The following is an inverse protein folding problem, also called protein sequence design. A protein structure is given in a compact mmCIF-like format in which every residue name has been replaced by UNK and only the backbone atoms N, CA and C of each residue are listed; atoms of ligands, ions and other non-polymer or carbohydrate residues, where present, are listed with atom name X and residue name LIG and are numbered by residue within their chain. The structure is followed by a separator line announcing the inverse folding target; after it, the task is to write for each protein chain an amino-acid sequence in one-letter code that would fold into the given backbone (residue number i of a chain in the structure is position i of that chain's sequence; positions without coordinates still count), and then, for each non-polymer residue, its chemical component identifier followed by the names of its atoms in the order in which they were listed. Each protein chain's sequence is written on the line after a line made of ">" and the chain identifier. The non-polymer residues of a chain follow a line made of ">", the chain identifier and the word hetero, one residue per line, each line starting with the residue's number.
data_IF_266882103204
#
_entry.id   IF_266882103204
#
_cell.length_a   1.000
_cell.length_b   1.000
_cell.length_c   1.000
_cell.angle_alpha   90.00
_cell.angle_beta   90.00
_cell.angle_gamma   90.00
#
_symmetry.space_group_name_H-M   'P 1'
#
loop_
_entity.id
_entity.type
_entity.pdbx_description
1 polymer ?
#
# COMPACT_ATOMS: atom_id res chain seq x y z
N UNK A 1 20.83 8.94 17.38
CA UNK A 1 19.83 9.93 17.83
C UNK A 1 18.83 10.02 17.36
N UNK A 2 17.58 8.93 17.87
CA UNK A 2 16.29 9.27 17.17
C UNK A 2 15.59 10.89 17.21
N UNK A 3 15.84 11.61 16.69
CA UNK A 3 15.07 12.96 16.66
C UNK A 3 13.31 12.94 17.21
N UNK A 4 13.44 13.94 18.40
CA UNK A 4 12.09 13.57 19.20
C UNK A 4 11.38 13.97 18.12
N UNK A 5 10.45 13.22 17.40
CA UNK A 5 9.09 13.71 16.88
C UNK A 5 8.38 13.77 17.92
N UNK A 6 8.42 15.77 17.85
CA UNK A 6 6.98 16.13 18.70
C UNK A 6 5.72 15.26 18.67
N UNK A 7 5.69 14.59 19.26
CA UNK A 7 4.38 14.01 20.14
C UNK A 7 4.12 15.37 20.33
N UNK A 8 3.18 16.10 19.52
CA UNK A 8 2.20 17.31 20.51
C UNK A 8 1.32 16.58 21.46
N UNK A 9 2.11 16.22 22.93
CA UNK A 9 1.82 16.00 23.96
C UNK A 9 1.12 17.68 23.93
N UNK A 10 -0.55 17.87 23.50
CA UNK A 10 -1.47 18.54 23.90
C UNK A 10 -0.96 18.20 25.35
N UNK A 11 -0.26 19.30 26.39
CA UNK A 11 -0.35 19.56 27.82
C UNK A 11 -2.23 20.05 27.95
N UNK A 12 -2.74 19.10 28.69
CA UNK A 12 -4.10 19.28 29.04
C UNK A 12 -3.81 20.30 29.89
N UNK A 13 -4.36 21.76 29.49
CA UNK A 13 -4.27 22.28 30.63
C UNK A 13 -5.67 22.47 31.16
N UNK A 14 -4.91 22.02 32.53
CA UNK A 14 -5.80 22.34 33.77
C UNK A 14 -6.64 21.25 34.12
N UNK A 15 -6.79 21.97 35.69
CA UNK A 15 -7.52 20.12 36.50
C UNK A 15 -8.92 19.94 35.55
N UNK A 16 -9.27 18.97 35.40
CA UNK A 16 -10.90 18.31 35.41
C UNK A 16 -11.75 19.12 36.17
N UNK A 17 -12.81 19.85 35.36
CA UNK A 17 -14.06 20.23 35.79
C UNK A 17 -14.45 19.65 37.41
N UNK A 18 -14.60 19.87 38.38
CA UNK A 18 -15.63 19.37 39.50
C UNK A 18 -16.78 18.89 38.90
N UNK A 19 -17.37 18.35 38.36
CA UNK A 19 -18.80 17.84 37.98
C UNK A 19 -19.29 16.99 39.20
N UNK A 20 -20.72 17.81 39.12
CA UNK A 20 -21.70 17.25 39.83
C UNK A 20 -21.80 16.09 39.72
N UNK A 21 -22.21 15.20 40.30
CA UNK A 21 -22.91 13.94 40.19
C UNK A 21 -24.71 13.58 39.98
N UNK A 22 -25.20 14.66 40.45
CA UNK A 22 -26.70 15.31 40.98
C UNK A 22 -26.95 15.27 40.02
N UNK A 23 -26.68 16.15 38.45
CA UNK A 23 -26.85 17.35 37.49
C UNK A 23 -25.63 16.61 36.23
N UNK A 24 -26.25 16.30 35.09
CA UNK A 24 -25.91 16.26 33.96
C UNK A 24 -24.84 17.47 33.75
N UNK A 25 -24.20 17.29 33.03
CA UNK A 25 -23.22 18.70 32.73
C UNK A 25 -23.89 19.11 30.99
N UNK A 26 -23.87 20.45 31.03
CA UNK A 26 -24.16 20.93 29.82
C UNK A 26 -23.72 20.97 28.93
N UNK A 27 -23.98 20.95 27.64
CA UNK A 27 -23.26 20.26 26.48
C UNK A 27 -21.88 20.99 26.02
N UNK A 28 -22.03 22.28 26.62
CA UNK A 28 -20.99 23.33 26.13
C UNK A 28 -19.70 22.97 27.18
N UNK A 29 -20.09 22.75 28.47
CA UNK A 29 -19.08 21.95 29.27
C UNK A 29 -18.60 20.56 28.77
N UNK A 30 -19.34 19.98 28.25
CA UNK A 30 -18.91 18.46 27.40
C UNK A 30 -17.96 18.65 26.57
N UNK A 31 -18.29 19.80 25.51
CA UNK A 31 -17.37 20.01 24.56
C UNK A 31 -16.29 20.73 24.94
N UNK A 32 -16.20 21.42 26.13
CA UNK A 32 -14.94 22.00 26.61
C UNK A 32 -14.11 21.09 27.43
N UNK A 33 -14.79 20.43 27.67
CA UNK A 33 -13.79 18.69 28.41
C UNK A 33 -13.58 18.30 27.19
N UNK A 34 -13.83 17.47 26.18
CA UNK A 34 -13.88 16.97 25.26
C UNK A 34 -12.65 17.69 24.71
N UNK A 35 -12.54 18.53 24.43
CA UNK A 35 -11.49 19.59 23.70
C UNK A 35 -9.96 19.96 24.56
N UNK A 36 -10.24 19.32 25.83
CA UNK A 36 -9.05 19.09 26.44
C UNK A 36 -8.09 17.93 26.48
N UNK A 37 -9.02 16.58 25.58
CA UNK A 37 -8.44 15.43 25.46
C UNK A 37 -7.42 15.66 24.06
N UNK A 38 -6.17 14.72 24.30
CA UNK A 38 -5.18 14.76 22.62
C UNK A 38 -6.01 14.43 22.08
N UNK A 39 -5.78 14.02 20.96
CA UNK A 39 -6.30 13.58 19.88
C UNK A 39 -5.95 11.88 19.70
N UNK A 40 -6.73 11.05 19.85
CA UNK A 40 -6.64 9.90 20.18
C UNK A 40 -7.24 9.09 18.93
N UNK A 41 -6.71 8.73 17.86
CA UNK A 41 -6.57 7.91 16.59
C UNK A 41 -6.86 6.64 16.89
N UNK A 42 -7.87 5.90 15.79
CA UNK A 42 -7.97 4.07 16.09
C UNK A 42 -6.90 3.82 15.15
N UNK A 43 -5.53 3.13 15.16
CA UNK A 43 -4.97 2.62 14.63
C UNK A 43 -5.10 1.04 14.43
N UNK A 44 -4.65 0.64 13.36
CA UNK A 44 -4.74 -1.52 13.26
C UNK A 44 -3.23 -1.06 12.74
N UNK A 45 -2.38 -2.31 13.51
CA UNK A 45 -0.72 -2.52 13.75
C UNK A 45 -1.04 -4.17 12.98
N UNK A 46 0.06 -4.34 12.48
CA UNK A 46 1.05 -5.84 12.34
C UNK A 46 2.06 -5.67 12.67
N UNK A 47 2.35 -7.28 13.21
CA UNK A 47 3.96 -7.09 13.17
C UNK A 47 4.35 -8.81 12.48
N UNK A 48 5.26 -9.29 11.81
CA UNK A 48 5.19 -10.02 11.14
C UNK A 48 6.87 -10.61 10.93
N UNK A 49 7.18 -11.57 11.14
CA UNK A 49 8.71 -12.31 11.22
C UNK A 49 8.90 -13.97 10.51
N UNK A 50 10.15 -14.76 9.89
CA UNK A 50 10.04 -15.76 9.69
C UNK A 50 9.47 -15.81 8.92
N UNK A 51 9.41 -16.92 8.21
CA UNK A 51 8.80 -17.97 7.78
C UNK A 51 6.72 -17.96 7.32
N UNK A 52 6.27 -16.76 5.84
CA UNK A 52 5.32 -16.77 5.69
C UNK A 52 4.41 -18.16 4.90
N UNK A 53 5.53 -18.82 3.55
CA UNK A 53 5.05 -20.05 3.29
C UNK A 53 6.19 -20.94 3.65
N UNK A 54 6.10 -22.24 3.80
CA UNK A 54 6.70 -23.46 4.53
C UNK A 54 7.26 -24.29 3.33
N UNK A 55 8.37 -24.65 3.14
CA UNK A 55 8.91 -25.56 2.32
C UNK A 55 7.92 -26.75 1.76
N UNK A 56 7.50 -27.31 0.80
CA UNK A 56 6.40 -28.13 0.47
C UNK A 56 7.01 -29.04 -0.91
N UNK A 57 6.04 -29.65 -1.66
CA UNK A 57 6.32 -29.92 -2.89
C UNK A 57 5.92 -29.31 -3.90
N UNK A 58 5.62 -28.06 -3.69
CA UNK A 58 5.23 -27.14 -4.68
C UNK A 58 6.58 -25.78 -4.43
N UNK A 59 7.40 -26.21 -3.95
CA UNK A 59 8.80 -25.35 -3.53
C UNK A 59 9.24 -24.79 -2.68
N UNK A 60 10.22 -24.20 -2.87
CA UNK A 60 10.87 -23.59 -1.60
C UNK A 60 10.06 -22.38 -0.87
N UNK A 61 9.98 -22.70 0.47
CA UNK A 61 9.52 -21.58 1.55
C UNK A 61 9.73 -20.37 1.47
N UNK A 62 8.89 -19.31 1.71
CA UNK A 62 9.09 -18.02 1.52
C UNK A 62 9.06 -16.94 3.09
N UNK A 63 9.82 -16.53 3.21
CA UNK A 63 10.18 -15.48 4.31
C UNK A 63 9.22 -14.08 4.77
N UNK A 64 8.51 -13.87 5.59
CA UNK A 64 7.79 -12.84 5.66
C UNK A 64 8.67 -11.46 5.32
N UNK A 65 8.32 -10.39 4.25
CA UNK A 65 8.71 -9.34 3.87
C UNK A 65 7.83 -8.56 4.29
N UNK A 66 8.81 -6.87 3.92
CA UNK A 66 7.73 -5.79 3.85
C UNK A 66 6.66 -5.72 2.44
N UNK A 67 6.77 -6.48 1.58
CA UNK A 67 5.63 -6.33 1.00
C UNK A 67 4.38 -7.35 1.58
N UNK A 68 4.67 -8.06 2.54
CA UNK A 68 3.60 -8.75 3.12
C UNK A 68 2.68 -7.73 4.22
N UNK A 69 3.97 -6.73 5.17
CA UNK A 69 3.30 -5.64 5.54
C UNK A 69 2.53 -4.98 4.99
N UNK A 70 3.04 -4.33 3.09
CA UNK A 70 2.11 -3.63 2.74
C UNK A 70 0.47 -4.29 2.42
N UNK A 71 0.52 -5.46 2.32
CA UNK A 71 -0.46 -5.89 1.43
C UNK A 71 -1.27 -6.60 3.21
N UNK A 72 -0.94 -6.22 4.02
CA UNK A 72 -1.81 -6.45 5.25
C UNK A 72 -2.40 -5.19 5.61
N UNK A 73 -1.69 -4.28 5.50
CA UNK A 73 -2.47 -2.38 5.26
C UNK A 73 -3.29 -2.55 3.84
N UNK A 74 -2.73 -2.96 2.92
CA UNK A 74 -4.15 -2.96 1.64
C UNK A 74 -5.67 -3.76 1.97
N UNK A 75 -5.37 -5.46 3.18
CA UNK A 75 -6.73 -5.72 3.19
C UNK A 75 -7.22 -5.21 4.24
N UNK A 76 -6.56 -4.07 5.18
CA UNK A 76 -7.42 -3.61 6.07
C UNK A 76 -8.34 -2.87 5.20
N UNK A 77 -7.32 -1.93 4.19
CA UNK A 77 -8.20 -0.69 3.66
C UNK A 77 -8.96 -1.27 2.79
N UNK A 78 -9.22 -2.59 2.19
CA UNK A 78 -10.05 -3.01 1.11
C UNK A 78 -11.08 -2.97 1.81
N UNK A 79 -11.04 -3.61 3.21
CA UNK A 79 -12.45 -4.45 4.37
C UNK A 79 -13.15 -2.89 4.43
N UNK A 80 -12.61 -1.92 4.42
CA UNK A 80 -12.85 -0.19 4.62
C UNK A 80 -13.53 0.50 3.72
N UNK A 81 -13.76 -0.73 2.32
CA UNK A 81 -13.69 -0.04 0.81
C UNK A 81 -12.86 0.70 0.34
N UNK A 82 -11.98 1.09 0.53
CA UNK A 82 -11.06 1.75 0.13
C UNK A 82 -9.81 1.48 -0.10
N UNK A 83 -8.69 2.33 -1.47
CA UNK A 83 -7.76 1.57 -1.90
C UNK A 83 -6.43 2.80 -1.73
N UNK A 84 -5.50 1.97 -1.16
CA UNK A 84 -4.26 2.50 -0.67
C UNK A 84 -3.41 2.79 -2.63
N UNK A 85 -2.91 3.64 -2.32
CA UNK A 85 -1.68 4.42 -3.21
C UNK A 85 -0.19 3.86 -2.50
N UNK A 86 0.72 3.31 -2.96
CA UNK A 86 1.90 3.56 -1.74
C UNK A 86 3.10 4.20 -2.61
N UNK A 87 3.64 4.66 -1.85
CA UNK A 87 4.80 5.47 -2.00
C UNK A 87 6.06 4.88 -0.79
N UNK A 88 7.21 5.21 -1.99
CA UNK A 88 8.61 5.21 -0.96
C UNK A 88 8.89 6.60 0.28
N UNK A 89 9.21 5.73 1.79
CA UNK A 89 9.25 6.54 2.73
C UNK A 89 10.50 6.88 3.15
N UNK A 90 10.86 7.69 3.97
CA UNK A 90 11.75 7.81 5.22
C UNK A 90 10.68 8.05 6.76
N UNK A 91 10.58 7.48 7.05
CA UNK A 91 9.48 7.49 8.78
C UNK A 91 10.40 6.12 9.88
N UNK A 92 10.55 6.97 10.74
CA UNK A 92 10.67 5.65 11.72
C UNK A 92 9.22 5.40 12.40
N UNK A 93 9.69 4.15 13.02
CA UNK A 93 10.74 3.25 13.31
C UNK A 93 10.88 2.63 12.14
N UNK A 94 10.40 2.47 11.13
CA UNK A 94 11.00 1.59 9.98
C UNK A 94 12.44 2.22 9.43
N UNK A 95 12.88 1.38 8.65
CA UNK A 95 14.21 0.91 7.83
C UNK A 95 14.37 2.57 6.91
N UNK A 96 15.41 3.53 6.66
CA UNK A 96 15.18 3.97 5.87
C UNK A 96 14.97 4.17 4.14
N UNK A 97 15.56 2.89 4.16
CA UNK A 97 15.51 2.00 2.60
C UNK A 97 14.32 1.21 1.96
N UNK A 98 13.38 0.97 2.83
CA UNK A 98 12.26 -0.19 3.46
C UNK A 98 11.33 0.07 3.95
N UNK A 99 10.61 1.63 3.96
CA UNK A 99 9.38 1.96 4.47
C UNK A 99 8.53 2.62 3.28
N UNK A 100 7.17 1.92 3.26
CA UNK A 100 6.21 2.92 2.81
C UNK A 100 5.52 3.45 3.56
N UNK A 101 5.17 4.98 2.87
CA UNK A 101 4.11 5.78 3.13
C UNK A 101 2.85 4.72 2.21
N UNK A 102 1.87 4.64 3.21
CA UNK A 102 0.39 4.27 2.35
C UNK A 102 -0.71 5.89 3.01
N UNK A 103 -1.24 5.57 1.66
CA UNK A 103 -1.90 7.28 0.71
C UNK A 103 -3.61 6.39 0.68
N UNK A 104 -4.30 7.78 1.07
CA UNK A 104 -6.01 7.34 0.37
C UNK A 104 -5.50 9.10 -0.49
N UNK A 105 -5.87 9.25 -1.29
CA UNK A 105 -6.36 10.45 -1.96
C UNK A 105 -5.25 11.49 -1.92
N UNK A 106 -4.22 10.97 -1.99
CA UNK A 106 -2.79 11.99 -1.68
C UNK A 106 -2.49 12.20 0.13
N UNK A 107 -3.35 11.94 0.71
CA UNK A 107 -3.12 12.13 2.21
C UNK A 107 -2.32 10.44 2.56
N UNK A 108 -1.31 10.82 3.23
CA UNK A 108 -0.32 9.56 4.20
C UNK A 108 -1.64 9.29 5.38
N UNK A 109 -1.98 7.98 5.41
CA UNK A 109 -2.81 7.21 6.25
C UNK A 109 -2.19 6.46 7.43
N UNK A 110 -1.07 5.94 7.08
CA UNK A 110 0.24 4.90 7.40
C UNK A 110 1.08 4.75 7.03
N UNK A 111 1.98 3.42 7.52
CA UNK A 111 3.36 3.38 6.79
C UNK A 111 3.26 1.43 7.57
N UNK A 112 4.24 1.37 6.10
CA UNK A 112 4.68 -0.33 6.24
C UNK A 112 5.98 -0.47 6.25
N UNK A 113 6.40 -1.22 6.18
CA UNK A 113 7.86 -1.80 6.04
C UNK A 113 8.75 -2.34 6.79
N UNK A 114 9.82 -3.09 6.45
CA UNK A 114 10.91 -3.15 7.51
C UNK A 114 11.25 -2.18 9.22
N UNK A 115 11.11 -2.89 9.72
CA UNK A 115 11.65 -1.94 11.02
C UNK A 115 13.32 -1.81 11.12
N UNK A 116 13.17 -0.71 11.83
CA UNK A 116 15.01 -0.44 11.31
C UNK A 116 15.86 -1.26 12.55
N UNK A 117 17.17 -1.96 11.98
CA UNK A 117 17.67 -2.42 12.74
C UNK A 117 17.47 -2.18 14.40
N UNK A 118 18.22 -0.96 14.45
CA UNK A 118 18.37 -0.71 16.50
C UNK A 118 16.68 -0.46 17.05
N UNK A 119 15.59 -0.60 16.36
CA UNK A 119 14.69 -0.89 16.65
C UNK A 119 14.36 -2.10 17.48
N UNK A 120 14.74 -3.09 16.25
CA UNK A 120 14.58 -4.69 16.03
C UNK A 120 15.43 -4.92 17.07
N UNK A 121 16.70 -4.68 17.49
CA UNK A 121 17.54 -4.99 18.48
C UNK A 121 17.07 -4.66 20.00
N UNK A 122 16.50 -3.37 19.90
CA UNK A 122 16.48 -2.97 21.23
C UNK A 122 15.17 -3.71 22.01
N UNK A 123 14.56 -3.89 21.16
CA UNK A 123 13.25 -4.76 21.58
C UNK A 123 13.13 -6.38 21.23
N UNK A 124 14.32 -7.03 21.05
CA UNK A 124 14.73 -8.24 21.16
C UNK A 124 13.45 -9.12 19.89
N UNK A 125 13.72 -8.36 18.94
CA UNK A 125 12.91 -8.91 18.21
C UNK A 125 13.60 -9.63 17.14
N UNK A 126 13.55 -10.41 16.29
CA UNK A 126 13.86 -11.39 15.28
C UNK A 126 14.28 -10.20 14.05
N UNK A 127 15.51 -10.75 13.47
CA UNK A 127 16.06 -9.87 12.32
C UNK A 127 15.20 -9.63 11.21
N UNK A 128 15.03 -8.66 10.53
CA UNK A 128 14.01 -8.21 9.74
C UNK A 128 12.50 -8.48 9.37
N UNK A 129 12.21 -8.67 10.91
CA UNK A 129 10.94 -7.76 11.17
C UNK A 129 10.11 -6.83 10.48
N UNK A 130 9.07 -7.11 9.69
CA UNK A 130 8.57 -6.25 9.61
C UNK A 130 7.38 -6.03 9.80
N UNK A 131 6.31 -4.36 9.72
CA UNK A 131 5.47 -3.77 10.52
C UNK A 131 4.56 -3.05 9.40
N UNK A 132 3.46 -3.20 9.45
CA UNK A 132 2.22 -1.44 9.12
C UNK A 132 1.26 -1.02 10.47
N UNK A 133 1.37 0.19 10.36
CA UNK A 133 0.17 0.89 11.09
C UNK A 133 0.04 1.24 10.19
N UNK A 134 -1.81 1.47 10.31
CA UNK A 134 -2.44 2.48 9.68
C UNK A 134 -3.80 2.89 10.50
N UNK A 135 -3.97 4.40 10.41
CA UNK A 135 -4.74 5.28 11.13
C UNK A 135 -6.32 5.18 10.25
N UNK A 136 -6.72 4.33 10.76
CA UNK A 136 -8.38 3.79 10.23
C UNK A 136 -9.30 5.09 10.46
N UNK A 137 -8.91 5.81 11.28
CA UNK A 137 -9.98 6.77 11.99
C UNK A 137 -9.59 8.01 10.94
N UNK A 138 -8.62 8.11 10.05
CA UNK A 138 -8.19 9.07 8.67
C UNK A 138 -8.74 8.06 7.60
N UNK A 139 -9.22 6.75 7.43
CA UNK A 139 -10.07 6.45 6.59
C UNK A 139 -11.49 6.96 6.27
N UNK A 140 -11.82 7.30 4.88
CA UNK A 140 -13.08 7.82 4.10
C UNK A 140 -14.28 6.79 4.72
N UNK A 141 -15.12 7.08 5.27
CA UNK A 141 -16.26 6.54 5.60
C UNK A 141 -17.30 6.09 4.64
N UNK A 142 -17.26 4.91 4.28
CA UNK A 142 -17.85 4.29 3.24
C UNK A 142 -19.22 3.13 3.67
N UNK A 143 -20.53 4.03 3.41
CA UNK A 143 -21.65 3.41 4.35
C UNK A 143 -21.87 2.53 3.39
N UNK A 144 -21.59 2.33 1.89
CA UNK A 144 -22.17 1.10 1.27
C UNK A 144 -20.97 1.25 0.24
N UNK A 145 -20.60 -0.42 -0.08
CA UNK A 145 -19.60 -0.76 -0.82
C UNK A 145 -20.56 -0.38 -2.24
N UNK A 146 -20.15 0.29 -3.60
CA UNK A 146 -20.50 -0.17 -4.45
C UNK A 146 -20.64 -1.47 -5.20
N UNK A 147 -21.31 -2.25 -5.57
CA UNK A 147 -21.18 -3.08 -6.36
C UNK A 147 -20.69 -3.52 -7.28
N UNK A 148 -19.91 -4.90 -7.78
CA UNK A 148 -19.23 -4.79 -8.91
C UNK A 148 -19.90 -4.72 -10.01
N UNK A 149 -18.93 -3.78 -10.82
CA UNK A 149 -19.55 -4.17 -12.25
C UNK A 149 -19.21 -5.66 -12.84
N UNK A 150 -20.59 -6.17 -12.98
CA UNK A 150 -20.47 -7.35 -13.68
C UNK A 150 -20.67 -7.16 -14.76
N UNK A 151 -19.64 -7.42 -16.18
CA UNK A 151 -19.84 -7.64 -17.34
C UNK A 151 -20.07 -9.42 -17.77
N UNK A 152 -21.02 -9.66 -18.35
CA UNK A 152 -21.20 -10.84 -19.01
C UNK A 152 -20.71 -11.04 -19.98
N UNK A 153 -19.26 -10.71 -20.88
CA UNK A 153 -18.49 -11.30 -21.52
C UNK A 153 -17.34 -11.64 -20.84
N UNK A 154 -16.78 -12.31 -21.74
CA UNK A 154 -15.60 -13.18 -21.10
C UNK A 154 -13.74 -11.55 -20.64
N UNK A 155 -13.01 -12.32 -19.80
CA UNK A 155 -11.78 -11.54 -19.76
C UNK A 155 -10.89 -12.40 -20.62
N UNK A 156 -10.24 -11.17 -21.35
CA UNK A 156 -8.87 -11.11 -21.94
C UNK A 156 -7.69 -11.36 -21.31
N UNK A 157 -7.02 -12.22 -21.01
CA UNK A 157 -5.58 -12.04 -20.15
C UNK A 157 -4.69 -11.92 -20.74
N UNK A 158 -3.41 -11.07 -20.68
CA UNK A 158 -2.48 -10.80 -21.33
C UNK A 158 -1.42 -10.38 -20.29
N UNK A 159 0.09 -11.01 -20.52
CA UNK A 159 0.82 -10.54 -19.59
C UNK A 159 1.94 -9.20 -20.81
N UNK A 160 2.37 -8.82 -19.93
CA UNK A 160 3.25 -7.25 -19.42
C UNK A 160 4.53 -7.76 -18.65
N UNK A 161 6.05 -8.02 -19.16
CA UNK A 161 7.11 -7.78 -18.86
C UNK A 161 7.97 -6.60 -19.41
N UNK A 162 7.78 -5.66 -17.95
CA UNK A 162 8.85 -4.57 -18.38
C UNK A 162 10.56 -4.38 -17.75
N UNK A 163 11.36 -4.27 -18.64
CA UNK A 163 12.36 -4.19 -17.72
C UNK A 163 13.05 -2.51 -17.43
N UNK A 164 12.82 -2.02 -16.42
CA UNK A 164 13.16 -1.31 -15.45
C UNK A 164 14.00 -0.56 -14.64
N UNK A 165 14.75 0.80 -14.66
CA UNK A 165 15.79 1.06 -13.66
C UNK A 165 15.75 0.16 -12.01
N UNK A 166 16.01 0.19 -11.11
CA UNK A 166 16.20 -0.54 -10.13
C UNK A 166 15.74 0.71 -9.20
N UNK A 167 15.27 1.76 -9.45
CA UNK A 167 15.20 2.81 -8.52
C UNK A 167 13.38 3.27 -8.73
N UNK A 168 13.19 2.70 -9.70
CA UNK A 168 12.15 2.81 -10.08
C UNK A 168 10.87 2.26 -9.18
N UNK A 169 10.21 2.35 -8.30
CA UNK A 169 9.17 1.88 -7.54
C UNK A 169 8.17 0.47 -8.72
N UNK A 170 7.86 -0.26 -8.33
CA UNK A 170 6.73 -1.14 -8.90
C UNK A 170 5.43 -0.55 -9.04
N UNK A 171 5.13 0.17 -7.91
CA UNK A 171 3.84 0.73 -7.99
C UNK A 171 3.78 1.56 -8.91
N UNK A 172 4.44 2.97 -8.25
CA UNK A 172 5.09 3.76 -9.97
C UNK A 172 4.87 3.03 -11.36
N UNK A 173 5.01 2.13 -11.46
CA UNK A 173 5.39 1.43 -12.92
C UNK A 173 3.59 0.92 -13.13
N UNK A 174 3.46 0.25 -11.77
CA UNK A 174 2.19 -0.13 -12.23
C UNK A 174 0.23 0.53 -12.86
N UNK A 175 0.91 2.23 -11.63
CA UNK A 175 0.04 3.44 -12.21
C UNK A 175 0.58 4.00 -13.55
N UNK A 176 1.44 3.57 -13.98
CA UNK A 176 1.38 3.91 -15.17
C UNK A 176 1.20 3.20 -16.35
N UNK A 177 1.02 1.74 -16.45
CA UNK A 177 0.30 1.02 -17.13
C UNK A 177 -1.28 1.16 -17.15
N UNK A 178 -1.50 1.24 -16.10
CA UNK A 178 -3.10 2.05 -15.50
C UNK A 178 -3.50 2.71 -17.01
N UNK A 179 -2.57 4.08 -16.31
CA UNK A 179 -2.75 5.34 -17.18
C UNK A 179 -2.52 5.43 -18.78
N UNK A 180 -2.08 4.19 -19.44
CA UNK A 180 -1.61 3.91 -20.27
C UNK A 180 -2.50 2.86 -21.24
N UNK A 181 -3.26 1.89 -20.25
CA UNK A 181 -3.76 1.01 -20.94
C UNK A 181 -5.06 1.30 -21.16
N UNK A 182 -6.08 2.01 -21.13
CA UNK A 182 -7.29 2.71 -21.64
C UNK A 182 -8.45 2.30 -20.59
N UNK A 183 -9.18 2.33 -21.31
CA UNK A 183 -10.97 2.03 -20.82
C UNK A 183 -11.23 0.69 -20.65
N UNK A 184 -10.28 -0.48 -21.33
CA UNK A 184 -10.76 -1.89 -21.61
C UNK A 184 -9.94 -2.42 -20.54
N UNK A 185 -8.74 -1.89 -20.16
CA UNK A 185 -8.27 -2.59 -18.98
C UNK A 185 -8.59 -2.56 -17.53
N UNK A 186 -9.23 -3.39 -16.76
CA UNK A 186 -9.74 -4.03 -15.80
C UNK A 186 -8.72 -4.04 -14.53
N UNK A 187 -8.01 -4.60 -14.71
CA UNK A 187 -7.20 -4.90 -13.77
C UNK A 187 -5.34 -4.67 -14.22
N UNK A 188 -4.93 -4.73 -13.44
CA UNK A 188 -3.48 -4.67 -13.50
C UNK A 188 -2.59 -5.27 -12.05
N UNK A 189 -2.13 -6.57 -12.35
CA UNK A 189 -1.13 -7.48 -10.83
C UNK A 189 0.41 -7.49 -11.08
N UNK A 190 0.95 -6.92 -10.48
CA UNK A 190 2.18 -7.43 -10.22
C UNK A 190 2.72 -8.90 -10.25
N UNK A 191 2.89 -9.81 -10.47
CA UNK A 191 3.24 -11.13 -10.56
C UNK A 191 4.31 -11.76 -10.10
N UNK A 192 5.39 -11.01 -11.00
CA UNK A 192 7.08 -11.74 -10.38
C UNK A 192 8.08 -10.46 -10.71
N UNK A 193 9.15 -10.18 -10.01
CA UNK A 193 9.74 -9.60 -9.95
C UNK A 193 11.41 -10.11 -10.14
N UNK A 194 11.80 -10.13 -11.27
CA UNK A 194 13.07 -10.53 -11.67
C UNK A 194 13.93 -10.09 -12.00
N UNK A 195 15.21 -10.28 -11.45
CA UNK A 195 16.49 -9.41 -11.53
C UNK A 195 17.63 -10.56 -11.39
N UNK A 196 18.52 -10.57 -12.58
CA UNK A 196 19.91 -11.21 -12.71
C UNK A 196 21.06 -10.47 -13.38
N UNK A 197 22.29 -11.13 -13.48
CA UNK A 197 22.97 -10.63 -13.89
C UNK A 197 23.16 -10.20 -15.88
N UNK A 198 22.26 -11.00 -16.37
CA UNK A 198 22.16 -11.25 -17.93
C UNK A 198 21.24 -9.90 -17.95
N UNK A 199 20.94 -9.13 -16.83
CA UNK A 199 19.58 -8.15 -17.53
C UNK A 199 20.39 -6.59 -17.03
N UNK A 200 21.43 -6.70 -16.92
CA UNK A 200 22.10 -5.60 -16.03
C UNK A 200 22.33 -5.69 -14.53
N UNK A 201 23.14 -4.54 -13.82
CA UNK A 201 23.53 -4.60 -12.56
C UNK A 201 22.41 -3.68 -11.82
N UNK A 202 21.65 -2.66 -12.53
CA UNK A 202 21.29 -1.65 -12.20
C UNK A 202 19.27 -1.38 -12.63
N UNK A 203 19.16 -2.36 -13.17
CA UNK A 203 17.50 -2.90 -13.86
C UNK A 203 17.12 -3.98 -12.89
N UNK A 204 16.07 -3.88 -12.98
CA UNK A 204 14.90 -5.43 -13.12
C UNK A 204 13.67 -5.52 -13.73
N UNK A 205 13.11 -6.70 -14.03
CA UNK A 205 12.11 -7.05 -14.67
C UNK A 205 10.82 -6.95 -13.61
N UNK A 206 9.58 -6.40 -14.48
CA UNK A 206 8.58 -6.26 -13.68
C UNK A 206 7.42 -7.06 -14.57
N UNK A 207 6.85 -8.40 -14.37
CA UNK A 207 6.00 -9.02 -15.09
C UNK A 207 4.49 -8.81 -14.31
N UNK A 208 3.85 -7.91 -14.84
CA UNK A 208 2.34 -7.38 -14.51
C UNK A 208 1.23 -8.70 -15.67
N UNK A 209 0.40 -9.00 -14.84
CA UNK A 209 -0.71 -9.92 -15.39
C UNK A 209 -1.75 -8.96 -15.89
N UNK A 210 -2.43 -8.43 -16.95
CA UNK A 210 -3.29 -7.57 -17.36
C UNK A 210 -4.90 -8.37 -18.03
N UNK A 211 -5.95 -7.76 -17.36
CA UNK A 211 -6.47 -8.06 -17.51
C UNK A 211 -7.95 -7.07 -18.11
N UNK A 212 -8.37 -6.91 -19.40
CA UNK A 212 -9.05 -6.51 -20.19
C UNK A 212 -10.81 -7.15 -20.73
N UNK A 213 -11.36 -5.98 -20.83
CA UNK A 213 -12.49 -6.70 -20.60
C UNK A 213 -13.63 -5.14 -21.18
N UNK A 214 -14.64 -5.58 -21.93
CA UNK A 214 -15.49 -4.15 -22.19
C UNK A 214 -16.91 -4.89 -21.57
N UNK A 215 -17.80 -4.06 -21.88
CA UNK A 215 -19.03 -4.08 -20.71
C UNK A 215 -19.83 -4.89 -22.07
N UNK A 216 -19.76 -4.72 -23.22
CA UNK A 216 -20.46 -4.50 -24.53
C UNK A 216 -20.56 -5.71 -25.37
N UNK A 217 -19.19 -6.43 -25.31
CA UNK A 217 -18.52 -7.42 -26.09
C UNK A 217 -17.94 -8.25 -25.85
N UNK A 218 -17.56 -9.27 -26.33
CA UNK A 218 -16.17 -10.33 -26.43
C UNK A 218 -15.07 -9.59 -26.87
N UNK A 219 -13.97 -8.78 -26.15
CA UNK A 219 -12.84 -8.69 -26.51
C UNK A 219 -11.60 -10.03 -27.62
N UNK A 220 -10.74 -8.92 -28.67
CA UNK A 220 -10.55 -9.27 -29.59
C UNK A 220 -8.97 -9.53 -28.78
N UNK A 221 -8.01 -10.45 -29.08
CA UNK A 221 -6.38 -9.99 -28.81
C UNK A 221 -5.72 -8.98 -29.38
N UNK A 222 -6.02 -8.68 -30.43
CA UNK A 222 -5.71 -7.85 -31.39
C UNK A 222 -5.74 -6.07 -30.37
N UNK A 223 -7.19 -6.50 -30.07
CA UNK A 223 -7.99 -5.22 -29.48
C UNK A 223 -6.95 -4.79 -27.83
N UNK A 224 -6.78 -5.81 -27.47
CA UNK A 224 -6.08 -5.96 -25.66
C UNK A 224 -4.63 -5.33 -26.27
N UNK A 225 -4.22 -6.09 -27.27
CA UNK A 225 -2.63 -5.42 -27.78
C UNK A 225 -2.49 -4.35 -27.81
N UNK A 226 -3.57 -3.58 -28.42
CA UNK A 226 -3.35 -2.08 -28.80
C UNK A 226 -2.75 -1.34 -27.10
N UNK A 227 -3.79 -1.98 -26.37
CA UNK A 227 -3.68 -1.21 -24.64
C UNK A 227 -2.40 -1.49 -24.29
N UNK A 228 -2.05 -2.62 -24.44
CA UNK A 228 -0.88 -3.25 -23.82
C UNK A 228 0.26 -2.73 -24.23
N UNK A 229 0.56 -2.09 -25.63
CA UNK A 229 1.26 -1.66 -26.16
C UNK A 229 1.19 0.05 -26.01
N UNK A 230 -0.11 0.47 -25.83
CA UNK A 230 0.17 1.74 -25.42
C UNK A 230 0.70 2.05 -24.06
N UNK A 231 0.37 1.12 -23.04
CA UNK A 231 0.92 0.80 -21.89
C UNK A 231 2.32 0.68 -21.67
N UNK A 232 2.72 -0.21 -22.85
CA UNK A 232 4.49 -0.22 -22.68
C UNK A 232 4.81 1.03 -23.25
N UNK A 233 4.30 1.85 -24.20
CA UNK A 233 5.06 3.13 -24.48
C UNK A 233 5.04 4.24 -23.77
N UNK A 234 4.26 4.14 -22.75
CA UNK A 234 4.02 5.33 -21.84
C UNK A 234 4.98 5.04 -20.72
N UNK A 235 5.23 3.71 -20.63
CA UNK A 235 6.29 3.06 -19.62
C UNK A 235 7.85 3.62 -20.10
N UNK A 236 7.93 3.64 -21.35
CA UNK A 236 9.16 3.52 -22.00
C UNK A 236 9.38 5.46 -21.78
N UNK A 237 8.56 5.98 -22.00
CA UNK A 237 8.39 7.58 -22.10
C UNK A 237 9.19 8.22 -20.83
N UNK A 238 8.26 7.45 -19.81
CA UNK A 238 8.52 7.83 -18.30
C UNK A 238 9.66 7.32 -17.40
N UNK A 239 10.36 6.27 -18.00
CA UNK A 239 11.16 5.42 -17.10
C UNK A 239 12.39 4.86 -18.04
N UNK A 240 12.16 4.80 -19.31
CA UNK A 240 13.05 4.28 -20.50
C UNK A 240 12.68 2.95 -20.25
N UNK A 241 12.07 2.62 -20.19
CA UNK A 241 11.56 1.18 -20.06
C UNK A 241 11.25 -0.10 -21.63
N UNK A 242 12.06 -1.09 -21.45
CA UNK A 242 11.44 -1.94 -22.46
C UNK A 242 10.80 -3.24 -22.28
N UNK A 243 10.00 -3.63 -23.07
CA UNK A 243 9.45 -4.73 -23.21
C UNK A 243 10.57 -5.89 -23.37
N UNK A 244 10.46 -6.90 -22.18
CA UNK A 244 11.17 -7.98 -22.17
C UNK A 244 10.56 -9.09 -22.79
N UNK A 245 11.21 -9.70 -24.59
CA UNK A 245 11.16 -10.68 -25.14
C UNK A 245 11.14 -11.90 -24.49
#
# INVERSE_FOLDING_TARGET
>A
LFGQQQVSVVQGAGMSPMLSVAQRPSDAEIAGLLATLPYQPLHVATVGTGLIEFSGPWGEGREYSYADAIESAKLVARAAGVSLTVENAEYLPWHLGRCAALLVDGVVVGHAGELHPQVVERLGLPKRTCAMELNVSALPLTQVLPAPVLSAFPAVKQDLALVVPEDVPAETVRQTIIAGGGDLLETVELFDVYRSAGLGADVKSLAFALVFRAPDRTLTDEECSVGRLAAAGLAAERFGAHMRA
#
